data_IF_903370045749
#
_entry.id   IF_903370045749
#
_cell.length_a   1.000
_cell.length_b   1.000
_cell.length_c   1.000
_cell.angle_alpha   90.00
_cell.angle_beta   90.00
_cell.angle_gamma   90.00
#
_symmetry.space_group_name_H-M   'P 1'
#
loop_
_entity.id
_entity.type
_entity.pdbx_description
1 polymer ?
#
# COMPACT_ATOMS: atom_id res chain seq x y z
N UNK A 1 4.84 0.17 -40.68
CA UNK A 1 5.88 -0.51 -39.73
C UNK A 1 5.80 -0.29 -38.94
N UNK A 2 4.82 -1.68 -37.81
CA UNK A 2 4.46 -1.29 -36.70
C UNK A 2 4.99 -0.99 -35.47
N UNK A 3 4.96 0.19 -34.96
CA UNK A 3 5.57 0.07 -33.68
C UNK A 3 5.55 -0.86 -32.63
N UNK A 4 6.66 -1.60 -31.99
CA UNK A 4 6.41 -2.59 -31.27
C UNK A 4 6.40 -1.80 -29.49
N UNK A 5 5.66 -1.24 -29.03
CA UNK A 5 5.41 -1.20 -27.84
C UNK A 5 6.28 -1.64 -26.82
N UNK A 6 7.58 -0.71 -26.48
CA UNK A 6 8.42 -1.16 -25.34
C UNK A 6 7.31 -1.34 -24.03
N UNK A 7 7.29 -2.67 -23.57
CA UNK A 7 6.65 -2.82 -22.24
C UNK A 7 7.47 -2.46 -21.36
N UNK A 8 6.33 -1.34 -20.56
CA UNK A 8 7.38 -0.89 -19.47
C UNK A 8 8.17 -1.77 -18.43
N UNK A 9 9.23 -0.98 -18.08
CA UNK A 9 9.95 -1.93 -17.08
C UNK A 9 9.09 -2.33 -16.05
N UNK A 10 9.57 -3.48 -15.45
CA UNK A 10 8.71 -3.24 -13.96
C UNK A 10 9.75 -2.62 -13.41
N UNK A 11 9.80 -1.86 -12.93
CA UNK A 11 10.49 -0.85 -12.00
C UNK A 11 11.01 -1.82 -10.88
N UNK A 12 11.44 -2.51 -10.29
CA UNK A 12 11.74 -3.30 -9.14
C UNK A 12 11.96 -2.67 -7.80
N UNK A 13 10.72 -3.09 -6.99
CA UNK A 13 10.82 -2.14 -5.61
C UNK A 13 11.78 -2.40 -5.15
N UNK A 14 12.46 -1.41 -4.83
CA UNK A 14 13.33 -0.90 -3.45
C UNK A 14 13.32 0.16 -1.93
N UNK A 15 13.03 -0.90 -1.14
CA UNK A 15 12.15 0.04 -0.43
C UNK A 15 13.70 0.81 0.52
N UNK A 16 15.18 0.74 -0.04
CA UNK A 16 16.31 1.09 0.67
C UNK A 16 16.43 2.52 0.25
N UNK A 17 15.81 2.80 -1.11
CA UNK A 17 15.71 4.09 -1.22
C UNK A 17 14.61 5.21 -0.47
N UNK A 18 13.90 4.75 0.01
CA UNK A 18 12.88 5.46 0.86
C UNK A 18 13.48 5.82 2.66
N UNK A 19 13.49 6.86 2.83
CA UNK A 19 13.46 7.34 4.39
C UNK A 19 12.87 6.00 5.41
N UNK A 20 12.87 5.66 6.77
CA UNK A 20 12.19 4.92 7.39
C UNK A 20 10.76 4.76 7.54
N UNK A 21 10.60 5.89 7.72
CA UNK A 21 8.80 5.88 7.55
C UNK A 21 8.30 5.15 6.90
N UNK A 22 8.89 5.35 5.28
CA UNK A 22 8.18 4.18 4.07
C UNK A 22 8.59 3.11 4.00
N UNK A 23 9.94 2.75 4.79
CA UNK A 23 10.51 1.72 3.92
C UNK A 23 9.54 0.43 4.75
N UNK A 24 9.25 0.80 6.34
CA UNK A 24 8.83 -0.78 7.18
C UNK A 24 7.47 -0.71 6.65
N UNK A 25 6.80 -0.25 6.30
CA UNK A 25 5.58 -0.40 5.86
C UNK A 25 5.47 -1.45 4.02
N UNK A 26 6.16 -0.87 3.52
CA UNK A 26 6.89 -1.44 2.08
C UNK A 26 7.48 -3.07 2.23
N UNK A 27 8.22 -2.77 3.28
CA UNK A 27 8.65 -4.19 3.55
C UNK A 27 7.84 -5.14 4.15
N UNK A 28 6.87 -4.34 5.17
CA UNK A 28 6.00 -5.38 5.69
C UNK A 28 4.79 -5.93 4.44
N UNK A 29 4.59 -5.12 3.56
CA UNK A 29 3.46 -5.51 2.50
C UNK A 29 4.39 -6.55 1.44
N UNK A 30 5.44 -6.55 1.14
CA UNK A 30 6.44 -7.27 0.59
C UNK A 30 6.69 -8.99 1.28
N UNK A 31 6.78 -8.73 2.42
CA UNK A 31 6.97 -10.23 3.48
C UNK A 31 5.10 -10.48 3.66
N UNK A 32 4.34 -10.01 3.65
CA UNK A 32 3.22 -10.41 3.45
C UNK A 32 2.63 -11.04 2.06
N UNK A 33 2.93 -10.63 0.71
CA UNK A 33 3.02 -11.21 -0.20
C UNK A 33 4.26 -12.21 -0.43
N UNK A 34 4.98 -12.29 -0.08
CA UNK A 34 6.10 -13.84 0.08
C UNK A 34 4.98 -14.86 0.64
N UNK A 35 4.77 -14.43 1.96
CA UNK A 35 3.90 -15.15 2.62
C UNK A 35 2.58 -16.11 1.78
N UNK A 36 2.06 -14.96 1.38
CA UNK A 36 0.84 -15.47 0.71
C UNK A 36 0.83 -16.25 -0.81
N UNK A 37 1.66 -15.70 -1.33
CA UNK A 37 2.67 -16.53 -2.12
C UNK A 37 3.19 -18.19 -2.22
N UNK A 38 3.54 -17.96 -0.89
CA UNK A 38 3.94 -19.63 -0.20
C UNK A 38 2.70 -20.44 0.18
N UNK A 39 1.49 -19.85 0.36
CA UNK A 39 0.14 -20.02 1.12
C UNK A 39 -0.18 -20.64 -0.29
N UNK A 40 -0.32 -19.97 -1.46
CA UNK A 40 -1.10 -20.42 -2.69
C UNK A 40 0.19 -21.56 -3.16
N UNK A 41 1.36 -21.71 -3.14
CA UNK A 41 2.20 -22.94 -3.54
C UNK A 41 1.87 -23.83 -2.53
N UNK A 42 1.78 -23.94 -1.46
CA UNK A 42 1.03 -25.04 -1.01
C UNK A 42 -0.42 -25.92 -0.93
N UNK A 43 -1.12 -24.84 -1.57
CA UNK A 43 -2.70 -25.29 -1.52
C UNK A 43 -2.83 -26.33 -2.52
N UNK A 44 -3.05 -27.58 -2.21
CA UNK A 44 -3.63 -28.85 -3.36
C UNK A 44 -4.36 -28.25 -4.78
N UNK A 45 -3.70 -28.72 -6.07
CA UNK A 45 -4.52 -28.11 -6.67
C UNK A 45 -6.25 -28.53 -7.23
N UNK A 46 -6.78 -27.46 -7.80
CA UNK A 46 -8.56 -27.01 -7.89
C UNK A 46 -8.76 -25.68 -7.48
N UNK A 47 -10.10 -25.42 -7.65
CA UNK A 47 -10.51 -23.98 -8.08
C UNK A 47 -10.06 -23.40 -6.67
N UNK A 48 -10.26 -23.37 -5.59
CA UNK A 48 -9.91 -22.42 -4.43
C UNK A 48 -8.09 -21.59 -5.19
N UNK A 49 -7.11 -22.88 -5.55
CA UNK A 49 -5.97 -22.93 -5.84
C UNK A 49 -5.98 -21.37 -6.34
N UNK A 50 -6.57 -21.77 -7.86
CA UNK A 50 -6.76 -20.96 -9.51
C UNK A 50 -7.23 -19.79 -8.61
N UNK A 51 -8.21 -19.55 -7.46
CA UNK A 51 -8.83 -18.54 -7.32
C UNK A 51 -7.96 -17.46 -6.43
N UNK A 52 -6.98 -18.30 -5.65
CA UNK A 52 -5.86 -17.85 -4.67
C UNK A 52 -4.63 -17.34 -6.10
N UNK A 53 -4.61 -17.73 -6.91
CA UNK A 53 -3.73 -17.50 -8.10
C UNK A 53 -4.32 -16.29 -8.19
N UNK A 54 -5.90 -16.05 -8.76
CA UNK A 54 -6.27 -14.96 -9.57
C UNK A 54 -5.97 -13.35 -8.25
N UNK A 55 -6.50 -13.70 -7.52
CA UNK A 55 -5.67 -12.53 -6.09
C UNK A 55 -4.16 -12.48 -6.07
N UNK A 56 -3.61 -13.43 -6.20
CA UNK A 56 -1.84 -13.39 -6.05
C UNK A 56 -1.55 -11.78 -7.42
N UNK A 57 -2.94 -11.31 -8.15
CA UNK A 57 -2.15 -10.26 -9.20
C UNK A 57 -2.87 -9.33 -8.72
N UNK A 58 -3.83 -9.10 -7.69
CA UNK A 58 -4.05 -8.08 -6.80
C UNK A 58 -3.53 -7.72 -5.95
N UNK A 59 -2.99 -8.48 -5.34
CA UNK A 59 -1.77 -8.60 -4.17
C UNK A 59 -0.20 -7.95 -4.80
N UNK A 60 0.23 -8.39 -6.09
CA UNK A 60 1.21 -8.10 -6.60
C UNK A 60 0.99 -6.67 -6.93
N UNK A 61 -0.54 -6.03 -7.33
CA UNK A 61 -0.54 -4.67 -7.92
C UNK A 61 -0.49 -3.81 -6.43
N UNK A 62 -0.99 -4.43 -5.04
CA UNK A 62 -1.22 -3.63 -3.57
C UNK A 62 -0.11 -3.43 -3.46
N UNK A 63 1.08 -4.34 -3.10
CA UNK A 63 2.57 -3.93 -3.46
C UNK A 63 3.14 -3.00 -4.26
N UNK A 64 2.61 -2.82 -5.66
CA UNK A 64 3.11 -1.81 -6.26
C UNK A 64 2.63 -0.07 -6.07
N UNK A 65 0.78 -0.21 -5.03
CA UNK A 65 0.96 0.83 -4.82
C UNK A 65 1.59 0.96 -3.72
N UNK A 66 1.13 0.34 -2.76
CA UNK A 66 2.62 0.66 -1.16
C UNK A 66 3.82 1.57 -1.74
N UNK A 67 4.34 0.60 -3.53
CA UNK A 67 5.71 1.38 -3.21
C UNK A 67 5.34 2.63 -4.01
N UNK A 68 4.87 3.24 -4.90
CA UNK A 68 4.19 4.32 -5.23
C UNK A 68 3.35 5.61 -4.22
N UNK A 69 3.11 4.95 -3.21
CA UNK A 69 2.77 5.87 -2.34
C UNK A 69 3.57 6.03 -1.09
N UNK A 70 4.86 5.31 -0.96
CA UNK A 70 5.61 5.36 -0.34
C UNK A 70 6.84 6.49 -1.17
N UNK A 71 7.24 6.48 -2.33
CA UNK A 71 7.96 7.07 -3.25
C UNK A 71 7.19 8.51 -2.85
N UNK A 72 5.99 8.73 -3.24
CA UNK A 72 5.44 10.27 -3.23
C UNK A 72 5.30 11.18 -1.78
N UNK A 73 5.47 10.26 -0.92
CA UNK A 73 5.44 10.65 0.81
C UNK A 73 6.64 10.63 1.19
N UNK A 74 7.54 9.98 0.53
CA UNK A 74 9.20 10.52 0.68
C UNK A 74 9.53 11.93 0.00
N UNK A 75 8.95 12.17 -1.47
CA UNK A 75 9.16 13.11 -1.96
C UNK A 75 8.76 14.27 -1.28
N UNK A 76 7.37 14.00 -0.88
CA UNK A 76 6.45 15.35 -0.57
C UNK A 76 7.38 15.77 1.36
N UNK A 77 7.55 14.33 1.84
CA UNK A 77 8.47 14.83 2.96
C UNK A 77 9.98 15.65 2.85
N UNK A 78 10.73 15.31 2.02
CA UNK A 78 11.63 15.94 0.97
C UNK A 78 11.36 17.55 1.11
N UNK A 79 10.72 17.94 0.35
CA UNK A 79 10.06 19.35 0.13
C UNK A 79 9.69 20.26 1.58
N UNK A 80 8.97 19.35 2.34
CA UNK A 80 8.30 19.84 3.51
C UNK A 80 9.62 20.46 4.30
N UNK A 81 10.87 18.93 4.52
CA UNK A 81 11.89 19.50 5.24
C UNK A 81 12.66 20.87 4.24
N UNK A 82 12.76 20.92 3.66
CA UNK A 82 13.19 21.91 2.24
C UNK A 82 12.81 23.64 2.84
N UNK A 83 11.13 23.46 3.61
CA UNK A 83 10.81 24.94 4.02
C UNK A 83 11.33 25.39 4.78
N UNK A 84 11.77 24.64 5.94
CA UNK A 84 12.56 24.73 7.24
C UNK A 84 12.05 25.60 8.14
N UNK A 85 10.70 24.73 8.54
CA UNK A 85 9.62 25.61 9.44
C UNK A 85 10.04 26.45 10.53
N UNK A 86 11.05 25.82 11.41
CA UNK A 86 11.68 26.36 12.33
C UNK A 86 12.08 27.46 11.83
N UNK A 87 13.01 27.45 10.83
CA UNK A 87 14.14 28.95 10.38
C UNK A 87 13.01 29.84 10.08
N UNK A 88 12.32 29.44 9.26
CA UNK A 88 11.29 30.73 8.82
C UNK A 88 10.11 30.88 9.88
N UNK A 89 9.46 30.00 10.65
CA UNK A 89 9.14 30.28 11.93
C UNK A 89 10.17 32.14 12.86
N UNK A 90 11.06 31.67 12.45
CA UNK A 90 12.54 32.55 13.31
C UNK A 90 12.46 33.95 12.36
N UNK A 91 12.94 33.43 11.29
CA UNK A 91 12.76 35.02 10.49
C UNK A 91 11.53 35.41 10.58
N UNK A 92 10.18 34.79 10.63
CA UNK A 92 8.71 35.92 10.31
C UNK A 92 8.86 36.42 11.75
N UNK A 93 9.26 36.18 12.86
CA UNK A 93 9.72 36.90 14.12
C UNK A 93 10.19 38.36 14.17
N UNK A 94 11.75 37.85 13.63
CA UNK A 94 12.80 39.06 12.99
C UNK A 94 12.43 40.45 12.20
N UNK A 95 11.28 39.63 10.86
CA UNK A 95 10.63 40.45 10.15
C UNK A 95 9.26 41.28 10.66
N UNK A 96 8.80 40.95 11.32
CA UNK A 96 7.91 41.68 12.62
C UNK A 96 8.76 42.96 13.14
N UNK A 97 9.55 42.18 13.77
CA UNK A 97 10.18 43.47 14.69
C UNK A 97 10.80 44.59 13.58
N UNK A 98 11.53 44.45 12.59
CA UNK A 98 11.80 45.02 11.67
C UNK A 98 10.85 45.96 11.25
N UNK A 99 9.62 45.06 10.89
CA UNK A 99 8.16 45.73 10.63
C UNK A 99 8.02 45.89 8.77
N UNK A 100 8.92 44.64 8.05
CA UNK A 100 9.16 44.27 6.85
C UNK A 100 7.75 43.94 6.61
N UNK A 101 6.69 44.54 6.31
CA UNK A 101 5.54 43.99 6.12
C UNK A 101 5.27 42.86 4.97
N UNK A 102 6.16 43.23 4.14
CA UNK A 102 6.50 42.29 2.61
C UNK A 102 6.95 40.84 2.69
N UNK A 103 7.71 41.12 3.95
CA UNK A 103 8.34 39.61 4.25
C UNK A 103 7.80 38.69 5.09
N UNK A 104 7.06 39.29 5.79
CA UNK A 104 5.99 39.02 6.67
C UNK A 104 5.09 37.93 6.13
N UNK A 105 4.27 39.09 4.81
CA UNK A 105 3.29 37.83 4.31
C UNK A 105 3.98 36.99 3.64
N UNK A 106 5.06 37.53 3.21
CA UNK A 106 5.61 36.02 2.12
C UNK A 106 6.12 34.74 2.76
N UNK A 107 6.78 35.18 4.22
CA UNK A 107 7.21 34.06 5.50
C UNK A 107 5.84 33.18 5.88
N UNK A 108 4.57 33.98 5.87
CA UNK A 108 3.33 33.13 6.56
C UNK A 108 2.88 32.93 5.37
N UNK A 109 3.10 32.56 4.27
CA UNK A 109 2.40 31.83 2.61
C UNK A 109 3.14 30.80 3.12
N UNK A 110 4.87 30.86 3.19
CA UNK A 110 5.46 29.54 3.19
C UNK A 110 5.10 28.66 4.46
N UNK A 111 4.52 29.56 5.75
CA UNK A 111 4.42 28.78 6.52
C UNK A 111 3.32 27.90 6.48
N UNK A 112 2.19 28.37 6.08
CA UNK A 112 0.83 27.88 5.25
C UNK A 112 0.69 26.63 4.34
N UNK A 113 2.09 26.96 3.60
CA UNK A 113 2.17 25.42 2.21
C UNK A 113 3.18 24.80 2.99
N UNK A 114 3.83 24.94 4.08
CA UNK A 114 4.07 23.85 4.70
C UNK A 114 3.34 23.24 5.64
N UNK A 115 2.04 23.90 6.34
CA UNK A 115 1.36 23.11 6.58
C UNK A 115 0.40 22.11 5.96
N UNK A 116 0.15 22.64 4.38
CA UNK A 116 -0.76 21.59 3.87
C UNK A 116 -0.03 20.42 3.16
N UNK A 117 1.52 21.01 2.88
CA UNK A 117 2.29 19.78 2.78
C UNK A 117 2.50 18.48 4.08
N UNK A 118 2.92 19.10 5.47
CA UNK A 118 2.41 18.07 6.29
C UNK A 118 0.88 17.19 6.07
N UNK A 119 -0.02 17.64 6.22
CA UNK A 119 -1.12 16.88 5.75
C UNK A 119 -1.05 16.14 4.76
N UNK A 120 -0.33 16.97 3.77
CA UNK A 120 -0.52 15.43 2.42
C UNK A 120 0.48 14.21 2.88
N UNK A 121 2.17 14.63 3.54
CA UNK A 121 2.55 13.44 3.94
C UNK A 121 2.03 13.31 5.23
N UNK A 122 1.12 13.10 5.80
CA UNK A 122 0.66 12.43 6.63
C UNK A 122 -0.96 11.69 6.15
N UNK A 123 -1.41 12.34 5.34
CA UNK A 123 -2.66 11.40 4.06
C UNK A 123 -1.57 10.02 3.64
N UNK A 124 -0.55 10.83 3.36
CA UNK A 124 0.15 9.32 2.77
C UNK A 124 0.91 8.12 3.65
N UNK A 125 1.26 9.11 4.56
CA UNK A 125 1.96 7.74 5.38
C UNK A 125 0.45 6.76 5.93
N UNK A 126 -0.51 7.67 6.71
CA UNK A 126 -1.93 6.66 6.60
C UNK A 126 -2.57 5.95 5.80
N UNK A 127 -2.38 6.12 4.32
CA UNK A 127 -2.74 5.31 3.59
C UNK A 127 -1.70 4.03 3.15
N UNK A 128 -0.56 4.12 3.34
CA UNK A 128 0.60 3.30 3.34
C UNK A 128 0.46 2.09 4.21
N UNK A 129 0.39 2.88 5.65
CA UNK A 129 -0.51 2.00 6.38
C UNK A 129 -1.56 0.85 6.35
N UNK A 130 -2.67 1.24 6.05
CA UNK A 130 -3.87 0.97 5.48
C UNK A 130 -3.69 -0.28 4.48
N UNK A 131 -3.00 0.34 3.23
CA UNK A 131 -3.08 -0.76 2.61
C UNK A 131 -1.80 -2.05 2.77
N UNK A 132 -0.99 -2.05 3.29
CA UNK A 132 0.23 -2.79 4.58
C UNK A 132 -0.38 -3.79 5.19
N UNK A 133 -1.58 -3.33 6.15
CA UNK A 133 -2.52 -4.23 7.10
C UNK A 133 -3.57 -5.32 6.58
N UNK A 134 -4.03 -4.49 4.85
CA UNK A 134 -5.18 -5.25 4.11
C UNK A 134 -4.24 -6.34 3.33
N UNK A 135 -2.78 -6.12 3.17
CA UNK A 135 -2.27 -7.27 2.74
C UNK A 135 -1.90 -7.92 3.60
N UNK A 136 -1.82 -7.77 5.04
CA UNK A 136 -1.74 -8.92 6.02
C UNK A 136 -3.50 -9.35 6.36
N UNK A 137 -4.34 -8.64 6.17
CA UNK A 137 -5.16 -9.39 6.13
C UNK A 137 -5.59 -10.15 5.02
N UNK A 138 -5.46 -10.06 3.74
CA UNK A 138 -5.46 -11.00 2.75
C UNK A 138 -4.69 -12.11 3.09
N UNK A 139 -3.58 -12.36 3.87
CA UNK A 139 -2.82 -13.21 3.79
C UNK A 139 -3.58 -13.90 4.47
N UNK A 140 -4.22 -13.45 6.12
CA UNK A 140 -4.42 -14.37 7.12
C UNK A 140 -5.89 -14.81 6.47
N UNK A 141 -6.83 -14.16 5.83
CA UNK A 141 -7.74 -14.98 5.22
C UNK A 141 -7.48 -16.16 3.77
N UNK A 142 -6.21 -15.85 3.42
CA UNK A 142 -5.37 -17.02 2.67
C UNK A 142 -5.11 -18.12 3.10
N UNK A 143 -4.48 -18.04 4.53
CA UNK A 143 -4.19 -19.25 5.47
C UNK A 143 -5.29 -19.76 5.81
N UNK A 144 -6.33 -19.47 6.27
CA UNK A 144 -8.10 -19.78 6.85
C UNK A 144 -8.68 -20.56 5.93
N UNK A 145 -8.58 -20.35 4.29
CA UNK A 145 -8.84 -20.90 3.00
C UNK A 145 -8.20 -22.08 3.17
N UNK A 146 -7.18 -21.80 3.15
CA UNK A 146 -6.18 -23.49 3.14
C UNK A 146 -6.19 -24.42 4.39
N UNK A 147 -6.44 -23.78 5.47
CA UNK A 147 -6.81 -25.07 6.31
C UNK A 147 -7.94 -25.19 6.40
N UNK A 148 -9.19 -25.01 6.44
CA UNK A 148 -10.36 -25.38 6.13
C UNK A 148 -10.77 -26.48 5.48
N UNK A 149 -10.09 -26.49 3.92
CA UNK A 149 -9.78 -27.24 2.92
C UNK A 149 -8.61 -28.35 3.25
N UNK A 150 -7.81 -28.37 4.77
CA UNK A 150 -7.26 -29.61 4.73
C UNK A 150 -8.12 -30.55 5.35
N UNK A 151 -8.73 -30.07 6.34
CA UNK A 151 -9.48 -30.40 7.58
C UNK A 151 -10.71 -31.02 6.56
N UNK A 152 -11.47 -30.66 5.46
CA UNK A 152 -12.38 -31.35 4.72
C UNK A 152 -12.07 -32.91 3.93
N UNK A 153 -10.61 -32.50 3.60
CA UNK A 153 -10.10 -33.64 3.31
C UNK A 153 -9.67 -35.19 4.44
N UNK A 154 -10.07 -34.66 5.46
CA UNK A 154 -10.09 -35.77 6.22
C UNK A 154 -10.81 -36.86 7.00
N UNK A 155 -12.07 -36.20 6.29
CA UNK A 155 -13.90 -36.57 6.57
C UNK A 155 -14.78 -36.43 5.47
N UNK A 156 -14.78 -37.26 5.11
CA UNK A 156 -15.78 -38.09 3.46
C UNK A 156 -16.90 -37.54 3.65
N UNK A 157 -17.24 -36.63 3.32
CA UNK A 157 -18.84 -35.80 2.71
C UNK A 157 -18.66 -34.84 1.32
N UNK A 158 -19.48 -35.71 0.41
CA UNK A 158 -19.25 -34.78 -1.07
C UNK A 158 -20.62 -34.12 -1.24
N UNK A 159 -20.80 -33.44 -0.24
CA UNK A 159 -22.39 -32.63 -0.21
C UNK A 159 -21.77 -31.02 0.83
N UNK A 160 -20.50 -31.25 1.90
CA UNK A 160 -20.10 -30.68 2.75
C UNK A 160 -19.09 -29.67 2.23
N UNK A 161 -18.39 -30.44 0.94
CA UNK A 161 -17.56 -29.77 0.38
C UNK A 161 -17.72 -29.03 -0.96
N UNK A 162 -18.81 -29.70 -1.16
CA UNK A 162 -19.50 -27.81 -2.06
C UNK A 162 -19.95 -27.08 -1.30
N UNK A 163 -20.54 -26.61 -0.65
CA UNK A 163 -20.79 -25.45 0.43
C UNK A 163 -19.63 -24.88 1.08
N UNK A 164 -18.68 -25.50 1.56
CA UNK A 164 -17.47 -24.91 2.07
C UNK A 164 -16.58 -23.83 0.68
N UNK A 165 -17.06 -25.14 -0.53
CA UNK A 165 -15.95 -24.16 -1.61
C UNK A 165 -16.93 -23.17 -1.91
N UNK A 166 -18.10 -22.78 -1.64
CA UNK A 166 -18.89 -21.52 -2.54
C UNK A 166 -18.39 -20.82 -1.05
N UNK A 167 -18.57 -20.79 -0.01
CA UNK A 167 -18.30 -19.65 1.44
C UNK A 167 -16.52 -19.48 0.77
N UNK A 168 -15.95 -20.51 0.70
CA UNK A 168 -14.60 -19.73 0.23
C UNK A 168 -14.26 -19.09 -0.72
N UNK A 169 -15.10 -19.25 -1.78
CA UNK A 169 -14.92 -18.42 -3.00
C UNK A 169 -15.54 -16.79 -2.99
N UNK A 170 -16.81 -17.21 -2.18
CA UNK A 170 -17.24 -15.34 -1.26
C UNK A 170 -15.96 -15.11 -0.53
N UNK A 171 -15.50 -15.67 -0.04
CA UNK A 171 -14.80 -14.46 1.05
C UNK A 171 -13.52 -14.23 -0.03
N UNK A 172 -13.10 -14.88 -0.98
CA UNK A 172 -12.27 -14.85 -1.76
C UNK A 172 -12.27 -13.71 -3.06
N UNK A 173 -13.99 -13.48 -3.47
CA UNK A 173 -14.38 -12.42 -4.47
C UNK A 173 -14.24 -11.13 -3.21
N UNK A 174 -14.66 -11.24 -2.15
CA UNK A 174 -15.08 -9.97 -1.55
C UNK A 174 -13.20 -9.20 -1.22
N UNK A 175 -12.55 -10.58 -0.84
CA UNK A 175 -11.50 -10.06 -0.74
C UNK A 175 -9.87 -9.00 -2.29
N UNK A 176 -10.56 -9.93 -3.12
CA UNK A 176 -10.18 -9.05 -4.85
C UNK A 176 -10.85 -8.43 -5.05
N UNK A 177 -12.05 -7.74 -4.56
CA UNK A 177 -12.69 -6.61 -4.73
C UNK A 177 -11.92 -5.61 -3.63
N UNK A 178 -11.66 -5.50 -2.49
CA UNK A 178 -11.45 -4.61 -1.21
C UNK A 178 -9.94 -4.58 -1.98
N UNK A 179 -9.00 -5.48 -2.57
CA UNK A 179 -7.67 -5.51 -2.89
C UNK A 179 -7.96 -4.21 -4.18
N UNK A 180 -9.08 -4.58 -5.14
CA UNK A 180 -8.65 -3.81 -5.77
C UNK A 180 -9.85 -2.33 -6.07
N UNK A 181 -10.27 -2.11 -5.16
CA UNK A 181 -10.81 -0.61 -4.74
C UNK A 181 -9.59 0.26 -4.41
N UNK A 182 -8.26 -0.30 -3.84
CA UNK A 182 -7.10 0.62 -3.20
C UNK A 182 -6.53 1.24 -4.52
N UNK A 183 -6.95 0.76 -5.79
CA UNK A 183 -6.11 1.36 -6.90
C UNK A 183 -6.59 2.51 -7.36
N UNK A 184 -7.96 2.55 -7.22
CA UNK A 184 -9.14 3.78 -7.34
C UNK A 184 -8.75 4.80 -6.73
N UNK A 185 -8.78 4.66 -5.18
CA UNK A 185 -8.14 5.73 -4.54
C UNK A 185 -7.02 6.33 -5.18
N UNK A 186 -6.51 5.92 -5.18
CA UNK A 186 -4.66 6.63 -5.89
C UNK A 186 -4.88 7.21 -6.89
N UNK A 187 -6.29 7.29 -8.15
CA UNK A 187 -6.42 8.18 -9.36
C UNK A 187 -6.93 9.83 -9.04
#
# INVERSE_FOLDING_TARGET
>A
MRRRGRRPRVERIDPFTVGETWREPVKGAMQAAARYHQVVQSTPPGPVRERLVDIGASIDRGIEECWRVAQRGHALAGELSALDRPGTQRRLVEAGEASDDTLVQSLRSRLTSAERLQVMVDQARHHLVALEARLHEAVAIAVEVSQLLGEAGAGGHLAAEVDEVDEVVDQLVALRSALDETDDFGQ
#
